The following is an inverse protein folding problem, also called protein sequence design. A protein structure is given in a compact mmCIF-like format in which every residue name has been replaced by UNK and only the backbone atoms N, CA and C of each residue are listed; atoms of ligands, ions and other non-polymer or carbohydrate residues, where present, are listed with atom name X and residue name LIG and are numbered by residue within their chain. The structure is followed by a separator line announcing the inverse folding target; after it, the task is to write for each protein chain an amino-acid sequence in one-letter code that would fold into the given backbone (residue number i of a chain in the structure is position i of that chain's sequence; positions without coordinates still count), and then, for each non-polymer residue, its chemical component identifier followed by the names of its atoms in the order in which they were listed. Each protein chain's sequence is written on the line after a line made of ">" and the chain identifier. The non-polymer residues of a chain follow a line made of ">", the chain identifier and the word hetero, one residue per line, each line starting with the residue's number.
data_IF_641198842974
#
_entry.id   IF_641198842974
#
_cell.length_a   1.000
_cell.length_b   1.000
_cell.length_c   1.000
_cell.angle_alpha   90.00
_cell.angle_beta   90.00
_cell.angle_gamma   90.00
#
_symmetry.space_group_name_H-M   'P 1'
#
loop_
_entity.id
_entity.type
_entity.pdbx_description
1 polymer ?
#
# COMPACT_ATOMS: atom_id res chain seq x y z
N UNK A 1 9.19 12.70 29.47
CA UNK A 1 8.14 12.58 28.98
C UNK A 1 7.76 13.75 28.04
N UNK A 2 7.52 13.55 26.93
CA UNK A 2 7.30 14.40 25.43
C UNK A 2 6.28 15.53 26.19
N UNK A 3 6.44 16.83 25.77
CA UNK A 3 5.22 17.47 26.16
C UNK A 3 4.30 17.46 25.14
N UNK A 4 2.74 16.84 25.83
CA UNK A 4 1.82 17.32 24.99
C UNK A 4 1.43 18.78 25.04
N UNK A 5 1.52 19.25 23.57
CA UNK A 5 1.46 20.18 23.38
C UNK A 5 0.24 20.38 22.25
N UNK A 6 -1.18 20.89 22.91
CA UNK A 6 -2.27 20.96 22.03
C UNK A 6 -2.03 21.20 20.54
N UNK A 7 -2.36 20.51 19.70
CA UNK A 7 -2.32 21.12 18.19
C UNK A 7 -3.14 22.49 18.40
N UNK A 8 -2.36 23.76 17.85
CA UNK A 8 -3.14 24.89 17.56
C UNK A 8 -4.19 24.84 16.52
N UNK A 9 -5.23 25.52 16.44
CA UNK A 9 -6.22 26.11 15.32
C UNK A 9 -5.69 25.86 13.92
N UNK A 10 -4.75 26.64 14.13
CA UNK A 10 -4.21 26.92 12.70
C UNK A 10 -3.05 25.87 12.46
N UNK A 11 -2.70 24.76 13.04
CA UNK A 11 -2.24 23.53 12.69
C UNK A 11 -2.91 22.29 12.01
N UNK A 12 -4.16 22.18 12.57
CA UNK A 12 -5.05 21.74 12.48
C UNK A 12 -5.68 22.17 11.04
N UNK A 13 -6.34 23.17 10.98
CA UNK A 13 -6.44 23.33 10.00
C UNK A 13 -5.80 23.13 8.24
N UNK A 14 -4.17 23.50 8.92
CA UNK A 14 -3.21 23.13 7.84
C UNK A 14 -2.82 21.36 7.37
N UNK A 15 -3.13 20.79 8.98
CA UNK A 15 -3.39 19.29 8.76
C UNK A 15 -4.62 18.73 7.86
N UNK A 16 -5.76 19.49 8.11
CA UNK A 16 -6.79 19.07 7.46
C UNK A 16 -6.95 19.28 5.94
N UNK A 17 -6.05 20.70 5.46
CA UNK A 17 -6.03 20.88 3.70
C UNK A 17 -5.00 19.83 3.09
N UNK A 18 -3.93 19.44 3.87
CA UNK A 18 -3.06 18.46 3.24
C UNK A 18 -3.62 16.96 3.31
N UNK A 19 -4.21 16.93 4.80
CA UNK A 19 -4.92 15.58 4.53
C UNK A 19 -5.79 15.38 3.33
N UNK A 20 -6.57 16.75 2.82
CA UNK A 20 -7.94 16.49 1.77
C UNK A 20 -7.41 16.50 0.45
N UNK A 21 -5.49 17.29 0.47
CA UNK A 21 -5.12 16.95 -1.30
C UNK A 21 -4.53 15.87 -1.17
N UNK A 22 -3.93 15.27 -0.07
CA UNK A 22 -3.40 13.55 -0.27
C UNK A 22 -4.65 13.02 -0.40
N UNK A 23 -5.83 13.32 0.06
CA UNK A 23 -7.05 12.24 -0.50
C UNK A 23 -7.21 12.40 -1.95
N UNK A 24 -7.71 13.21 -2.61
CA UNK A 24 -7.79 14.21 -3.68
C UNK A 24 -6.71 13.35 -4.73
N UNK A 25 -5.83 13.11 -4.19
CA UNK A 25 -4.54 12.73 -5.06
C UNK A 25 -4.54 11.06 -5.00
N UNK A 26 -4.93 10.55 -3.90
CA UNK A 26 -5.40 8.79 -3.60
C UNK A 26 -6.37 8.64 -4.69
N UNK A 27 -7.30 9.90 -4.81
CA UNK A 27 -8.82 9.19 -5.35
C UNK A 27 -8.47 9.34 -7.09
N UNK A 28 -7.35 10.17 -7.21
CA UNK A 28 -7.40 10.54 -8.76
C UNK A 28 -5.95 9.40 -9.18
N UNK A 29 -5.15 8.30 -8.12
CA UNK A 29 -4.60 7.43 -8.80
C UNK A 29 -5.69 6.19 -9.05
N UNK A 30 -6.67 6.37 -8.07
CA UNK A 30 -7.77 5.23 -8.42
C UNK A 30 -8.23 5.41 -9.33
N UNK A 31 -8.98 6.34 -10.06
CA UNK A 31 -9.25 6.90 -11.25
C UNK A 31 -8.62 6.57 -12.55
N UNK A 32 -7.23 6.63 -12.36
CA UNK A 32 -6.13 6.37 -13.56
C UNK A 32 -6.22 4.93 -13.40
N UNK A 33 -6.12 3.79 -12.31
CA UNK A 33 -6.06 2.76 -12.31
C UNK A 33 -7.64 2.07 -13.03
N UNK A 34 -8.73 2.83 -12.69
CA UNK A 34 -9.76 2.14 -13.15
C UNK A 34 -9.87 2.53 -14.63
N UNK A 35 -9.56 4.06 -15.03
CA UNK A 35 -9.32 4.15 -16.67
C UNK A 35 -8.42 3.04 -17.57
N UNK A 36 -7.48 2.79 -17.07
CA UNK A 36 -6.60 2.14 -17.29
C UNK A 36 -7.02 0.42 -17.09
N UNK A 37 -7.95 0.12 -16.57
CA UNK A 37 -8.24 -0.94 -17.03
C UNK A 37 -9.87 -1.06 -17.82
N UNK A 38 -10.20 -0.14 -18.08
CA UNK A 38 -11.34 -0.15 -19.19
C UNK A 38 -11.06 0.49 -20.17
N UNK A 39 -9.42 0.32 -20.45
CA UNK A 39 -8.87 1.12 -22.00
C UNK A 39 -8.50 2.40 -21.91
N UNK A 40 -9.37 3.45 -21.47
CA UNK A 40 -9.31 5.15 -21.35
C UNK A 40 -8.04 5.62 -21.13
N UNK A 41 -7.14 5.17 -20.33
CA UNK A 41 -5.53 5.82 -20.36
C UNK A 41 -4.65 4.81 -20.72
N UNK A 42 -3.12 5.32 -21.17
CA UNK A 42 -2.69 4.48 -21.53
C UNK A 42 -1.72 4.02 -20.48
N UNK A 43 -2.20 2.55 -20.15
CA UNK A 43 -1.19 1.47 -18.87
C UNK A 43 -0.92 0.42 -20.13
N UNK A 44 -0.13 -0.36 -20.12
CA UNK A 44 0.12 -1.58 -20.77
C UNK A 44 -0.64 -2.68 -19.61
N UNK A 45 -1.61 -3.03 -20.70
CA UNK A 45 -2.59 -4.35 -20.14
C UNK A 45 -1.81 -5.19 -19.59
N UNK A 46 -0.23 -5.76 -19.70
CA UNK A 46 0.17 -7.03 -19.03
C UNK A 46 0.76 -6.08 -17.97
N UNK A 47 0.51 -4.99 -17.15
CA UNK A 47 1.12 -4.41 -16.07
C UNK A 47 -0.18 -4.07 -15.17
N UNK A 48 -1.22 -4.08 -15.37
CA UNK A 48 -2.78 -4.21 -14.80
C UNK A 48 -2.78 -6.13 -14.54
N UNK A 49 -2.78 -7.25 -15.40
CA UNK A 49 -2.85 -8.00 -14.73
C UNK A 49 -1.05 -8.42 -14.17
N UNK A 50 -0.52 -8.28 -14.44
CA UNK A 50 0.61 -8.01 -13.39
C UNK A 50 0.45 -7.93 -11.85
N UNK A 51 0.43 -6.79 -11.71
CA UNK A 51 -0.08 -6.14 -10.40
C UNK A 51 -1.36 -6.96 -9.66
N UNK A 52 -2.78 -7.63 -10.59
CA UNK A 52 -3.62 -8.32 -9.82
C UNK A 52 -2.77 -9.77 -9.58
N UNK A 53 -2.25 -10.33 -10.04
CA UNK A 53 -1.58 -11.53 -10.01
C UNK A 53 -0.31 -11.50 -8.92
N UNK A 54 0.12 -10.18 -8.82
CA UNK A 54 1.35 -10.14 -8.11
C UNK A 54 0.50 -9.87 -6.27
N UNK A 55 -0.68 -9.07 -6.06
CA UNK A 55 -1.37 -8.74 -5.26
C UNK A 55 -2.01 -10.25 -4.54
N UNK A 56 -2.83 -11.19 -5.27
CA UNK A 56 -3.73 -12.66 -4.93
C UNK A 56 -2.35 -13.51 -4.56
N UNK A 57 -1.27 -13.60 -5.33
CA UNK A 57 0.20 -14.57 -4.49
C UNK A 57 0.29 -13.57 -3.36
N UNK A 58 0.88 -12.33 -3.52
CA UNK A 58 0.95 -12.02 -2.07
C UNK A 58 -0.08 -12.54 -0.65
N UNK A 59 -1.25 -11.85 -1.02
CA UNK A 59 -2.35 -12.70 -0.23
C UNK A 59 -2.26 -14.23 0.30
N UNK A 60 -2.14 -15.52 -0.51
CA UNK A 60 -1.67 -16.22 -0.68
C UNK A 60 -0.80 -16.52 0.49
N UNK A 61 0.77 -15.92 -0.06
CA UNK A 61 1.51 -16.11 0.95
C UNK A 61 1.93 -15.88 2.18
N UNK A 62 1.11 -14.80 2.55
CA UNK A 62 0.88 -13.70 3.51
C UNK A 62 -0.39 -14.84 4.13
N UNK A 63 -1.12 -15.52 4.24
CA UNK A 63 -1.78 -16.54 5.21
C UNK A 63 -1.25 -17.87 5.54
N UNK A 64 -0.38 -18.20 4.43
CA UNK A 64 0.36 -19.40 4.40
C UNK A 64 1.65 -18.80 6.24
N UNK A 65 2.26 -17.59 5.16
CA UNK A 65 2.65 -17.51 6.80
C UNK A 65 2.54 -17.36 8.36
N UNK A 66 1.34 -16.46 7.93
CA UNK A 66 0.74 -16.32 9.38
C UNK A 66 0.02 -17.91 9.83
N UNK A 67 -0.64 -18.54 8.86
CA UNK A 67 -0.73 -19.48 9.33
C UNK A 67 0.34 -20.60 10.32
N UNK A 68 1.66 -20.82 9.07
CA UNK A 68 2.82 -21.14 9.78
C UNK A 68 3.61 -20.43 10.70
N UNK A 69 3.26 -19.52 10.94
CA UNK A 69 3.55 -18.56 12.60
C UNK A 69 2.37 -19.04 13.49
N UNK A 70 1.26 -19.11 13.58
CA UNK A 70 0.39 -19.76 14.35
C UNK A 70 1.27 -21.18 15.16
N UNK A 71 0.97 -21.73 14.21
CA UNK A 71 1.23 -23.47 14.14
C UNK A 71 2.75 -23.60 14.82
N UNK A 72 3.85 -22.67 15.32
CA UNK A 72 5.01 -22.58 15.74
C UNK A 72 4.85 -21.59 17.18
N UNK A 73 3.65 -21.07 17.39
CA UNK A 73 3.35 -20.78 18.34
C UNK A 73 3.44 -19.15 18.77
N UNK A 74 3.61 -18.29 17.84
CA UNK A 74 4.09 -17.12 17.61
C UNK A 74 3.00 -16.02 18.58
N UNK A 75 3.51 -15.15 18.64
CA UNK A 75 2.95 -14.33 19.29
C UNK A 75 1.92 -13.43 18.50
N UNK A 76 0.73 -13.00 18.95
CA UNK A 76 -0.10 -12.00 18.15
C UNK A 76 1.05 -10.82 16.73
N UNK A 77 2.04 -10.34 17.76
CA UNK A 77 2.67 -9.73 16.65
C UNK A 77 3.86 -10.13 15.71
N UNK A 78 4.08 -11.57 16.34
CA UNK A 78 4.88 -12.35 15.67
C UNK A 78 4.08 -12.52 13.99
N UNK A 79 2.92 -13.26 14.48
CA UNK A 79 1.77 -13.55 13.35
C UNK A 79 1.12 -12.34 12.38
N UNK A 80 1.02 -10.91 12.82
CA UNK A 80 0.50 -10.32 11.85
C UNK A 80 2.07 -9.96 10.96
N UNK A 81 3.44 -9.55 11.80
CA UNK A 81 4.42 -9.47 10.86
C UNK A 81 4.76 -10.97 9.65
N UNK A 82 4.58 -11.88 10.28
CA UNK A 82 4.87 -13.13 9.57
C UNK A 82 4.28 -12.72 7.92
N UNK A 83 2.56 -12.34 8.27
CA UNK A 83 1.35 -12.22 7.60
C UNK A 83 2.15 -10.68 6.79
N UNK A 84 2.31 -9.64 7.35
CA UNK A 84 2.89 -8.38 6.22
C UNK A 84 3.80 -8.72 5.31
N UNK A 85 4.96 -9.20 5.69
CA UNK A 85 6.30 -9.80 4.81
C UNK A 85 6.18 -9.89 3.52
N UNK A 86 5.35 -10.77 3.14
CA UNK A 86 5.22 -11.01 1.47
C UNK A 86 4.70 -9.32 0.85
N UNK A 87 3.62 -8.76 1.41
CA UNK A 87 3.12 -7.47 0.92
C UNK A 87 4.26 -6.77 0.90
N UNK A 88 4.52 -6.46 2.04
CA UNK A 88 6.11 -5.36 1.81
C UNK A 88 7.36 -5.91 0.75
N UNK A 89 8.00 -6.89 0.52
CA UNK A 89 8.58 -7.12 -0.06
C UNK A 89 7.71 -7.26 -1.61
N UNK A 90 6.62 -6.97 -2.17
CA UNK A 90 6.31 -6.73 -3.37
C UNK A 90 6.19 -5.25 -3.09
N UNK A 91 5.86 -4.47 -2.38
CA UNK A 91 5.46 -3.04 -2.38
C UNK A 91 6.85 -2.32 -2.61
N UNK A 92 7.91 -2.74 -2.33
CA UNK A 92 9.43 -2.62 -2.30
C UNK A 92 9.76 -2.80 -3.65
N UNK A 93 9.62 -4.35 -4.52
CA UNK A 93 9.81 -4.40 -5.72
C UNK A 93 9.16 -3.49 -6.65
N UNK A 94 8.07 -3.11 -6.23
CA UNK A 94 7.34 -2.16 -7.41
C UNK A 94 7.76 -0.49 -7.27
N UNK A 95 7.61 0.02 -5.90
CA UNK A 95 8.47 1.14 -5.81
C UNK A 95 9.83 0.94 -6.58
N UNK A 96 10.38 0.53 -6.40
CA UNK A 96 12.07 0.03 -7.21
C UNK A 96 11.84 0.21 -8.38
N UNK A 97 10.81 -0.70 -9.34
CA UNK A 97 10.33 -0.47 -10.48
C UNK A 97 9.96 0.93 -11.02
N UNK A 98 9.28 1.38 -10.14
CA UNK A 98 8.37 2.62 -10.58
C UNK A 98 9.75 3.90 -10.48
N UNK A 99 10.56 4.04 -9.81
CA UNK A 99 11.84 5.04 -9.42
C UNK A 99 12.27 4.44 -10.76
N UNK A 100 12.52 3.65 -11.67
CA UNK A 100 13.50 3.15 -12.70
C UNK A 100 12.76 3.77 -14.15
N UNK A 101 11.46 3.92 -14.09
CA UNK A 101 11.11 4.15 -15.36
C UNK A 101 10.62 5.81 -15.18
N UNK A 102 10.53 6.29 -14.21
CA UNK A 102 10.43 7.22 -13.92
C UNK A 102 11.79 8.52 -14.18
N UNK A 103 12.95 8.25 -14.60
CA UNK A 103 13.73 9.14 -15.20
C UNK A 103 14.75 8.41 -16.27
#
# INVERSE_FOLDING_TARGET
>A
MFPFVPASPAQMIRLGLRSSVMLAEAQAVMAMRLFGMFGLWPVTPQENSRMVTEKIQAMHESQAAAFRAVMKGASAAGVAEAALRPVSRRTHANAGRLAKRSG
#
